data_IF_444384026837
#
_entry.id   IF_444384026837
#
_cell.length_a   1.000
_cell.length_b   1.000
_cell.length_c   1.000
_cell.angle_alpha   90.00
_cell.angle_beta   90.00
_cell.angle_gamma   90.00
#
_symmetry.space_group_name_H-M   'P 1'
#
loop_
_entity.id
_entity.type
_entity.pdbx_description
1 polymer ?
#
# COMPACT_ATOMS: atom_id res chain seq x y z
N UNK A 1 -12.53 2.04 -21.00
CA UNK A 1 -11.46 2.02 -20.90
C UNK A 1 -11.13 1.56 -19.38
N UNK A 2 -10.23 0.76 -18.93
CA UNK A 2 -10.17 0.88 -17.61
C UNK A 2 -9.47 1.92 -16.88
N UNK A 3 -9.47 1.90 -15.48
CA UNK A 3 -9.91 2.78 -14.79
C UNK A 3 -8.09 2.97 -14.67
N UNK A 4 -7.22 3.98 -14.57
CA UNK A 4 -5.75 4.28 -14.09
C UNK A 4 -5.27 3.71 -12.18
N UNK A 5 -5.61 2.60 -12.13
CA UNK A 5 -5.20 1.94 -10.88
C UNK A 5 -4.88 0.63 -10.68
N UNK A 6 -4.70 0.38 -11.52
CA UNK A 6 -3.55 -0.75 -11.34
C UNK A 6 -2.12 -0.41 -11.26
N UNK A 7 -1.23 -1.08 -10.24
CA UNK A 7 0.39 -0.82 -9.67
C UNK A 7 0.80 -2.04 -10.31
N UNK A 8 2.26 -2.01 -10.89
CA UNK A 8 2.99 -2.71 -11.56
C UNK A 8 4.23 -2.85 -10.33
N UNK A 9 5.02 -3.26 -10.32
CA UNK A 9 6.59 -3.96 -9.38
C UNK A 9 7.18 -2.72 -8.87
N UNK A 10 7.26 -2.15 -10.50
CA UNK A 10 7.78 -0.31 -9.88
C UNK A 10 7.02 0.55 -9.71
N UNK A 11 6.05 0.18 -9.28
CA UNK A 11 4.95 1.00 -8.74
C UNK A 11 4.27 2.47 -9.40
N UNK A 12 4.60 1.87 -10.71
CA UNK A 12 4.06 2.88 -11.61
C UNK A 12 2.17 2.90 -11.99
N UNK A 13 1.09 3.38 -11.98
CA UNK A 13 0.17 3.41 -12.12
C UNK A 13 -0.27 3.71 -13.40
N UNK A 14 -0.79 2.46 -14.22
CA UNK A 14 -1.55 2.20 -15.23
C UNK A 14 -3.11 1.71 -15.40
N UNK A 15 -3.33 2.27 -16.60
CA UNK A 15 -4.86 1.45 -16.95
C UNK A 15 -4.65 -0.06 -17.72
N UNK A 16 -5.08 -0.82 -16.86
CA UNK A 16 -4.69 -2.23 -17.23
C UNK A 16 -6.44 -2.87 -17.05
N UNK A 17 -6.96 -3.69 -17.49
CA UNK A 17 -8.23 -4.73 -17.19
C UNK A 17 -7.36 -5.87 -15.69
N UNK A 18 -6.36 -6.50 -15.76
CA UNK A 18 -6.08 -7.27 -14.75
C UNK A 18 -7.01 -6.60 -13.74
N UNK A 19 -7.47 -7.90 -12.87
CA UNK A 19 -8.40 -7.83 -12.06
C UNK A 19 -7.81 -7.08 -10.51
N UNK A 20 -6.25 -7.79 -9.99
CA UNK A 20 -6.03 -7.97 -8.87
C UNK A 20 -6.38 -8.81 -7.62
N UNK A 21 -5.47 -9.28 -6.95
CA UNK A 21 -5.91 -10.27 -5.92
C UNK A 21 -5.42 -9.26 -4.62
N UNK A 22 -5.41 -8.17 -4.15
CA UNK A 22 -5.12 -7.06 -3.08
C UNK A 22 -5.53 -5.70 -4.08
N UNK A 23 -5.91 -4.85 -2.86
CA UNK A 23 -6.63 -3.29 -3.03
C UNK A 23 -5.33 -2.41 -2.16
N UNK A 24 -4.89 -1.58 -2.74
CA UNK A 24 -3.90 -0.68 -1.86
C UNK A 24 -4.96 0.76 -1.24
N UNK A 25 -3.46 1.53 -1.30
CA UNK A 25 -3.72 2.82 -0.46
C UNK A 25 -2.59 3.70 -0.59
N UNK A 26 -2.65 5.01 -1.35
CA UNK A 26 -1.59 5.76 -1.36
C UNK A 26 -2.27 7.04 -0.91
N UNK A 27 -3.36 7.38 -0.84
CA UNK A 27 -4.33 8.70 -0.62
C UNK A 27 -5.33 9.07 -1.80
N UNK A 28 -5.60 10.17 -1.62
CA UNK A 28 -6.53 10.42 -2.73
C UNK A 28 -5.81 10.96 -4.00
N UNK A 29 -5.62 10.60 -4.78
CA UNK A 29 -5.18 10.70 -6.22
C UNK A 29 -5.51 11.11 -7.31
N UNK A 30 -6.65 10.97 -7.78
CA UNK A 30 -7.37 11.42 -8.61
C UNK A 30 -8.74 12.40 -8.60
N UNK A 31 -8.80 13.37 -9.83
CA UNK A 31 -9.56 14.26 -9.43
C UNK A 31 -11.19 13.69 -9.86
N UNK A 32 -12.26 15.16 -9.86
CA UNK A 32 -13.40 14.05 -9.85
C UNK A 32 -13.86 13.42 -11.44
N UNK A 33 -12.95 13.58 -12.57
CA UNK A 33 -13.22 13.08 -13.80
C UNK A 33 -12.61 11.39 -13.35
N UNK A 34 -12.07 10.86 -12.55
CA UNK A 34 -10.84 9.94 -12.32
C UNK A 34 -10.03 9.51 -13.00
N UNK A 35 -9.13 11.24 -13.22
CA UNK A 35 -7.90 11.25 -13.30
C UNK A 35 -7.03 11.02 -12.69
N UNK A 36 -5.91 10.37 -12.86
CA UNK A 36 -4.67 10.34 -11.50
C UNK A 36 -3.96 11.58 -11.68
N UNK A 37 -3.72 12.01 -10.56
CA UNK A 37 -2.82 13.66 -10.80
C UNK A 37 -1.77 13.52 -10.20
N UNK A 38 -1.64 12.75 -9.21
CA UNK A 38 -0.43 12.35 -8.63
C UNK A 38 0.13 10.92 -8.21
N UNK A 39 0.86 10.93 -7.58
CA UNK A 39 2.10 9.45 -7.41
C UNK A 39 1.59 9.16 -5.40
N UNK A 40 1.57 9.33 -4.92
CA UNK A 40 0.96 9.75 -3.35
C UNK A 40 0.59 11.11 -2.70
N UNK A 41 -0.28 10.76 -1.37
CA UNK A 41 -0.93 11.74 -1.01
C UNK A 41 -0.64 11.55 0.33
N UNK A 42 -0.13 9.96 0.89
CA UNK A 42 0.21 9.56 1.94
C UNK A 42 1.63 9.13 2.35
N UNK A 43 2.31 8.80 3.11
CA UNK A 43 2.94 7.63 3.13
C UNK A 43 2.74 6.07 4.00
N UNK A 44 1.66 6.09 4.17
CA UNK A 44 0.89 4.35 4.99
C UNK A 44 0.84 4.32 3.46
N UNK A 45 1.44 3.34 2.47
CA UNK A 45 1.46 2.74 1.69
C UNK A 45 0.55 1.44 2.21
N UNK A 46 -0.54 1.05 1.99
CA UNK A 46 -0.71 -0.38 2.55
C UNK A 46 -1.60 -0.88 1.47
N UNK A 47 -1.61 -2.47 1.56
CA UNK A 47 -2.47 -3.37 0.90
C UNK A 47 -3.52 -3.74 1.85
N UNK A 48 -4.47 -4.00 1.53
CA UNK A 48 -6.06 -5.14 2.11
C UNK A 48 -6.41 -5.79 1.04
N UNK A 49 -7.24 -6.87 1.76
CA UNK A 49 -7.39 -7.74 0.63
C UNK A 49 -8.67 -7.25 0.48
N UNK A 50 -9.06 -7.78 -0.89
CA UNK A 50 -10.31 -7.13 -1.66
C UNK A 50 -11.85 -7.37 -0.76
N UNK A 51 -12.10 -8.54 0.10
CA UNK A 51 -13.02 -8.67 0.47
C UNK A 51 -13.00 -8.49 1.96
N UNK A 52 -14.00 -7.80 3.00
CA UNK A 52 -13.44 -7.75 4.45
C UNK A 52 -15.36 -7.34 4.47
N UNK A 53 -15.76 -7.93 6.04
CA UNK A 53 -16.55 -7.16 6.31
C UNK A 53 -18.20 -7.08 5.20
N UNK A 54 -18.14 -7.73 3.80
CA UNK A 54 -19.35 -7.89 3.12
C UNK A 54 -19.47 -5.65 1.88
N UNK A 55 -18.35 -5.29 2.67
CA UNK A 55 -18.39 -3.74 2.13
C UNK A 55 -18.75 -3.59 0.78
N UNK A 56 -18.90 -2.64 0.17
CA UNK A 56 -19.10 -2.57 -1.40
C UNK A 56 -18.67 -1.03 -1.47
N UNK A 57 -17.51 -0.96 -2.29
CA UNK A 57 -17.18 0.33 -3.06
C UNK A 57 -17.28 1.04 -4.54
N UNK A 58 -17.47 2.01 -4.35
CA UNK A 58 -17.46 2.62 -5.53
C UNK A 58 -15.98 2.73 -6.01
N UNK A 59 -15.62 2.97 -6.86
CA UNK A 59 -14.24 3.29 -7.16
C UNK A 59 -14.05 4.37 -7.60
N UNK A 60 -13.00 4.88 -6.99
CA UNK A 60 -12.22 6.28 -7.54
C UNK A 60 -13.85 7.47 -7.14
N UNK A 61 -14.78 7.10 -6.43
CA UNK A 61 -15.12 8.36 -5.34
C UNK A 61 -14.70 9.45 -4.93
N UNK A 62 -15.27 10.62 -5.76
CA UNK A 62 -14.50 12.27 -5.31
C UNK A 62 -14.53 12.26 -3.82
N UNK A 63 -12.91 13.00 -3.39
CA UNK A 63 -12.90 12.60 -2.66
C UNK A 63 -12.24 11.80 -1.28
N UNK A 64 -12.64 10.60 -1.88
CA UNK A 64 -12.09 9.20 -1.01
C UNK A 64 -10.90 8.80 -1.60
N UNK A 65 -10.51 7.76 -0.96
CA UNK A 65 -8.71 7.23 -1.38
C UNK A 65 -9.19 6.69 -2.71
N UNK A 66 -7.64 6.54 -3.46
CA UNK A 66 -8.05 5.27 -4.71
C UNK A 66 -7.38 4.54 -4.49
N UNK A 67 -8.69 3.56 -4.98
CA UNK A 67 -8.07 2.16 -5.02
C UNK A 67 -7.30 1.92 -5.82
N UNK A 68 -5.88 1.51 -5.59
CA UNK A 68 -4.99 0.93 -6.46
C UNK A 68 -5.07 -0.88 -6.42
N UNK A 69 -4.93 -1.36 -7.79
CA UNK A 69 -5.01 -2.60 -7.47
C UNK A 69 -3.80 -3.59 -7.75
N UNK A 70 -3.48 -4.36 -7.48
CA UNK A 70 -2.11 -5.36 -7.25
C UNK A 70 -2.44 -6.13 -8.20
N UNK A 71 -1.30 -7.09 -8.92
CA UNK A 71 -1.76 -8.20 -9.26
C UNK A 71 -1.72 -9.59 -8.22
N UNK A 72 -0.70 -9.19 -7.20
CA UNK A 72 -0.28 -10.66 -6.01
C UNK A 72 0.60 -9.18 -5.32
N UNK A 73 0.71 -10.52 -3.80
CA UNK A 73 1.62 -9.46 -2.64
C UNK A 73 2.95 -9.14 -3.33
N UNK A 74 3.59 -9.78 -3.67
CA UNK A 74 4.30 -9.92 -4.56
C UNK A 74 5.12 -8.02 -5.23
N UNK A 75 3.88 -7.73 -6.05
CA UNK A 75 4.04 -6.51 -7.12
C UNK A 75 3.61 -5.59 -5.97
N UNK A 76 2.82 -6.00 -4.89
CA UNK A 76 2.70 -5.02 -3.65
C UNK A 76 3.61 -4.59 -3.03
N UNK A 77 4.43 -5.62 -2.49
CA UNK A 77 5.76 -5.59 -2.03
C UNK A 77 6.89 -4.76 -2.54
N UNK A 78 7.03 -5.17 -3.98
CA UNK A 78 8.27 -4.50 -4.92
C UNK A 78 7.71 -2.85 -5.02
N UNK A 79 6.26 -2.42 -5.45
CA UNK A 79 5.50 -1.51 -5.31
C UNK A 79 6.11 -0.46 -3.60
N UNK A 80 6.31 -1.02 -2.75
CA UNK A 80 6.70 -0.55 -1.73
C UNK A 80 5.46 -0.67 -0.58
N UNK A 81 4.35 -1.25 -0.41
CA UNK A 81 3.62 -1.29 0.22
C UNK A 81 3.42 -2.46 0.98
N UNK A 82 3.51 -2.53 2.28
CA UNK A 82 3.05 -3.40 3.64
C UNK A 82 1.50 -3.72 3.47
N UNK A 83 1.67 -4.90 4.09
CA UNK A 83 -0.03 -5.60 4.32
C UNK A 83 -0.42 -4.61 5.01
N UNK A 84 -1.62 -4.33 5.49
CA UNK A 84 -2.83 -3.32 6.07
C UNK A 84 -3.32 -4.32 7.22
N UNK A 85 -2.97 -3.85 8.94
CA UNK A 85 -2.98 -4.13 9.81
C UNK A 85 -5.07 -4.47 10.15
N UNK A 86 -5.46 -4.37 9.52
CA UNK A 86 -7.10 -4.36 9.51
C UNK A 86 -7.90 -5.39 9.06
N UNK A 87 -7.00 -5.66 7.52
CA UNK A 87 -7.87 -6.84 6.98
C UNK A 87 -6.60 -8.33 6.38
N UNK A 88 -5.72 -7.40 7.18
CA UNK A 88 -4.38 -8.42 6.69
C UNK A 88 -3.78 -8.47 7.61
N UNK A 89 -3.68 -9.04 9.16
CA UNK A 89 -3.42 -8.58 10.44
C UNK A 89 -2.37 -9.78 10.61
N UNK A 90 -2.70 -10.72 10.16
CA UNK A 90 -1.50 -12.17 10.05
C UNK A 90 -0.09 -11.67 9.17
N UNK A 91 -0.56 -11.63 7.95
CA UNK A 91 0.70 -10.96 7.05
C UNK A 91 0.92 -9.67 7.79
N UNK A 92 0.49 -8.68 8.17
CA UNK A 92 1.02 -7.97 8.65
C UNK A 92 2.44 -8.07 9.64
N UNK A 93 1.78 -8.97 10.54
CA UNK A 93 2.41 -9.11 11.68
C UNK A 93 3.88 -10.24 10.85
N UNK A 94 3.60 -11.08 10.73
CA UNK A 94 4.83 -11.65 9.69
C UNK A 94 6.00 -10.97 8.76
N UNK A 95 5.09 -9.28 7.93
CA UNK A 95 6.17 -8.65 7.48
C UNK A 95 6.79 -8.06 8.28
N UNK A 96 6.32 -7.86 9.40
CA UNK A 96 6.90 -6.74 10.68
C UNK A 96 8.04 -7.39 10.69
N UNK A 97 8.07 -8.47 11.16
CA UNK A 97 8.78 -9.54 12.24
C UNK A 97 10.22 -9.54 10.83
N UNK A 98 10.07 -9.95 9.96
CA UNK A 98 10.87 -10.03 8.41
C UNK A 98 11.39 -8.89 8.45
N UNK A 99 10.98 -7.78 8.35
CA UNK A 99 11.43 -6.51 8.18
C UNK A 99 12.37 -6.35 9.47
N UNK A 100 11.96 -6.27 10.69
CA UNK A 100 12.75 -5.93 11.55
C UNK A 100 14.01 -6.97 11.47
N UNK A 101 13.90 -7.90 11.57
CA UNK A 101 15.17 -8.86 11.32
C UNK A 101 15.76 -8.40 10.20
N UNK A 102 15.56 -7.79 8.63
CA UNK A 102 16.80 -7.71 7.93
C UNK A 102 16.94 -6.58 7.58
N UNK A 103 16.26 -5.26 8.25
CA UNK A 103 17.16 -4.27 8.82
C UNK A 103 17.70 -4.11 10.39
N UNK A 104 17.58 -5.22 11.29
CA UNK A 104 18.48 -5.41 12.64
C UNK A 104 17.88 -4.15 13.58
N UNK A 105 16.63 -4.36 13.49
CA UNK A 105 15.83 -3.89 14.82
C UNK A 105 15.50 -4.27 15.74
N UNK A 106 16.56 -4.25 16.56
CA UNK A 106 16.40 -4.68 17.91
C UNK A 106 15.17 -4.78 18.85
N UNK A 107 14.82 -5.76 19.52
CA UNK A 107 14.00 -6.00 20.67
C UNK A 107 13.88 -4.63 21.68
N UNK A 108 13.11 -4.14 21.49
CA UNK A 108 13.44 -2.62 22.73
C UNK A 108 13.40 -1.12 22.14
N UNK A 109 14.21 -1.06 20.88
CA UNK A 109 13.77 -0.02 20.51
C UNK A 109 12.90 0.97 20.70
N UNK A 110 12.73 2.62 20.72
CA UNK A 110 11.22 3.07 20.00
C UNK A 110 10.63 2.68 19.21
N UNK A 111 11.33 1.98 18.53
CA UNK A 111 10.64 1.93 16.64
C UNK A 111 10.10 0.23 17.29
N UNK A 112 10.81 -0.40 17.94
CA UNK A 112 9.88 -1.55 18.55
C UNK A 112 9.07 -1.62 19.12
N UNK A 113 8.94 -0.58 19.95
CA UNK A 113 8.03 -0.52 21.10
C UNK A 113 6.68 0.43 20.44
N UNK A 114 6.49 1.23 19.38
CA UNK A 114 5.72 1.76 18.58
C UNK A 114 5.55 0.71 17.74
N UNK A 115 5.62 -0.18 17.62
CA UNK A 115 5.13 -1.46 16.49
C UNK A 115 3.88 -1.80 17.19
N UNK A 116 3.10 -1.08 18.16
CA UNK A 116 1.82 -0.77 18.34
C UNK A 116 0.83 -0.17 17.45
N UNK A 117 1.90 1.21 16.79
CA UNK A 117 1.49 2.17 16.19
C UNK A 117 2.84 2.70 15.69
N UNK A 118 3.13 2.19 14.21
CA UNK A 118 4.21 2.25 13.45
C UNK A 118 4.84 3.90 13.40
N UNK A 119 5.93 4.53 13.72
CA UNK A 119 6.35 5.72 13.59
C UNK A 119 6.61 6.17 12.12
N UNK A 120 6.73 7.19 12.08
CA UNK A 120 6.56 8.36 11.02
C UNK A 120 8.30 7.79 9.88
N UNK A 121 8.78 7.21 10.54
CA UNK A 121 10.37 6.68 10.07
C UNK A 121 10.19 5.20 8.90
N UNK A 122 9.06 4.80 9.26
CA UNK A 122 8.75 4.01 8.97
C UNK A 122 7.92 4.15 7.40
N UNK A 123 7.50 5.37 7.63
CA UNK A 123 6.61 5.46 6.90
C UNK A 123 7.43 6.72 5.82
N UNK A 124 8.49 6.69 6.16
CA UNK A 124 9.80 7.58 5.37
C UNK A 124 10.58 6.79 4.82
N UNK A 125 10.85 5.40 4.90
CA UNK A 125 11.62 4.46 4.50
C UNK A 125 10.88 3.66 3.18
N UNK A 126 9.85 4.09 2.71
CA UNK A 126 9.47 4.01 1.60
C UNK A 126 10.72 4.16 0.30
N UNK A 127 10.46 2.70 0.30
CA UNK A 127 11.76 2.07 -1.24
C UNK A 127 12.34 3.58 -1.94
N UNK A 128 13.51 4.40 -1.45
CA UNK A 128 13.92 5.07 -2.96
C UNK A 128 15.29 4.04 -3.28
N UNK A 129 14.09 3.68 -4.19
CA UNK A 129 14.68 3.41 -5.34
C UNK A 129 15.57 4.36 -6.38
N UNK A 130 16.98 4.42 -5.83
CA UNK A 130 17.82 5.75 -6.23
C UNK A 130 17.99 4.77 -7.80
N UNK A 131 17.14 5.97 -8.67
CA UNK A 131 17.08 5.02 -10.38
C UNK A 131 18.59 5.87 -10.22
N UNK A 132 19.47 4.96 -10.48
CA UNK A 132 20.22 5.20 -11.48
C UNK A 132 20.41 4.18 -12.73
#
# INVERSE_FOLDING_TARGET
>A
MPLQNRVNPKGIIESNSARGTLMGNRGVLHNASKEVTRLFKTKAWITCALEFKGRQRTLMSPGAYTELFFLDEVAAFAAGHRPCVEYRRARYNEFRNAWSVANNWEKGSVVATLANGFSPEFHASGFQAEIE
#
